data_IF_429492777143
#
_entry.id   IF_429492777143
#
_cell.length_a   1.000
_cell.length_b   1.000
_cell.length_c   1.000
_cell.angle_alpha   90.00
_cell.angle_beta   90.00
_cell.angle_gamma   90.00
#
_symmetry.space_group_name_H-M   'P 1'
#
loop_
_entity.id
_entity.type
_entity.pdbx_description
1 polymer ?
#
# COMPACT_ATOMS: atom_id res chain seq x y z
N UNK A 1 25.18 -2.43 2.31
CA UNK A 1 25.85 -1.23 3.06
C UNK A 1 25.18 -0.73 4.23
N UNK A 2 25.39 -1.19 5.69
CA UNK A 2 24.33 -0.26 6.48
C UNK A 2 25.04 0.77 6.82
N UNK A 3 24.35 1.77 7.65
CA UNK A 3 25.24 3.01 8.35
C UNK A 3 25.77 2.97 9.62
N UNK A 4 26.71 2.77 9.88
CA UNK A 4 27.28 2.44 11.08
C UNK A 4 26.94 3.52 12.08
N UNK A 5 27.45 4.87 11.49
CA UNK A 5 27.53 6.34 12.88
C UNK A 5 27.81 7.49 11.52
N UNK A 6 27.18 8.35 11.87
CA UNK A 6 27.50 9.68 11.32
C UNK A 6 28.22 10.89 11.89
N UNK A 7 29.16 11.26 11.62
CA UNK A 7 30.16 12.21 12.27
C UNK A 7 29.94 13.77 11.49
N UNK A 8 30.03 15.03 12.31
CA UNK A 8 30.23 16.49 12.26
C UNK A 8 31.48 16.18 11.69
N UNK A 9 31.94 16.52 10.67
CA UNK A 9 33.41 17.40 10.16
C UNK A 9 33.38 18.65 10.99
N UNK A 10 34.78 19.36 10.51
CA UNK A 10 35.54 20.89 10.93
C UNK A 10 34.60 21.80 9.76
N UNK A 11 33.90 20.91 8.70
CA UNK A 11 33.70 21.62 7.42
C UNK A 11 32.08 21.97 7.94
N UNK A 12 31.07 22.64 8.43
CA UNK A 12 29.53 23.03 8.74
C UNK A 12 28.94 22.47 8.25
N UNK A 13 29.22 22.35 6.64
CA UNK A 13 28.46 22.10 5.43
C UNK A 13 28.59 20.47 4.85
N UNK A 14 29.43 20.15 6.06
CA UNK A 14 30.10 18.27 5.42
C UNK A 14 29.90 17.60 6.46
N UNK A 15 29.05 16.10 6.03
CA UNK A 15 28.96 15.01 6.94
C UNK A 15 29.87 13.73 6.44
N UNK A 16 30.39 13.16 7.60
CA UNK A 16 30.89 11.44 7.21
C UNK A 16 30.14 10.87 7.62
N UNK A 17 29.66 10.02 7.08
CA UNK A 17 28.93 8.63 7.14
C UNK A 17 29.63 7.33 7.35
N UNK A 18 29.87 6.76 8.14
CA UNK A 18 30.68 5.41 8.21
C UNK A 18 29.59 4.21 8.10
N UNK A 19 30.21 3.34 6.63
CA UNK A 19 29.35 2.18 6.63
C UNK A 19 29.51 0.94 7.63
N UNK A 20 28.91 0.17 8.35
CA UNK A 20 28.99 -0.95 8.79
C UNK A 20 30.85 -1.73 7.93
N UNK A 21 30.97 -1.95 7.01
CA UNK A 21 31.86 -2.41 5.45
C UNK A 21 33.31 -1.39 5.68
N UNK A 22 33.32 -0.91 6.55
CA UNK A 22 34.36 0.12 7.06
C UNK A 22 34.37 1.43 6.18
N UNK A 23 33.60 1.79 4.80
CA UNK A 23 33.69 2.57 3.93
C UNK A 23 33.12 4.35 4.41
N UNK A 24 34.04 4.93 4.58
CA UNK A 24 33.38 6.20 4.51
C UNK A 24 32.77 6.80 3.29
N UNK A 25 31.96 7.58 3.40
CA UNK A 25 31.21 8.37 2.50
C UNK A 25 30.77 10.06 2.75
N UNK A 26 31.28 10.95 2.53
CA UNK A 26 31.46 12.20 2.57
C UNK A 26 29.99 13.05 1.89
N UNK A 27 29.08 13.27 2.53
CA UNK A 27 27.90 14.23 2.15
C UNK A 27 27.08 15.68 2.71
N UNK A 28 26.72 16.61 1.96
CA UNK A 28 26.49 17.57 2.57
C UNK A 28 25.15 17.33 3.28
N UNK A 29 24.14 16.63 3.46
CA UNK A 29 22.95 16.38 3.98
C UNK A 29 22.73 14.36 3.66
N UNK A 30 22.19 14.42 5.23
CA UNK A 30 21.11 13.00 4.74
C UNK A 30 20.01 12.75 4.50
N UNK A 31 19.28 12.22 4.01
CA UNK A 31 17.52 11.64 4.28
C UNK A 31 17.41 10.26 4.14
N UNK A 32 16.76 10.36 6.24
CA UNK A 32 16.42 9.48 6.43
C UNK A 32 15.18 8.93 5.88
N UNK A 33 14.82 7.40 5.27
CA UNK A 33 14.00 7.06 4.65
C UNK A 33 13.82 5.49 5.49
N UNK A 34 13.99 5.67 6.51
CA UNK A 34 14.39 3.69 6.75
C UNK A 34 13.07 3.05 7.65
N UNK A 35 11.89 4.24 7.11
CA UNK A 35 10.61 3.58 7.80
C UNK A 35 10.30 4.24 9.43
N UNK A 36 9.12 4.15 9.77
CA UNK A 36 8.24 5.00 10.73
C UNK A 36 8.47 3.67 12.16
N UNK A 37 8.49 4.55 13.61
CA UNK A 37 8.34 3.58 14.79
C UNK A 37 7.06 4.53 15.06
N UNK A 38 6.09 3.23 15.45
CA UNK A 38 5.12 4.49 16.32
C UNK A 38 5.37 4.62 17.45
N UNK A 39 4.51 6.12 18.00
CA UNK A 39 4.93 6.72 19.18
C UNK A 39 3.82 5.84 19.77
N UNK A 40 4.66 4.78 20.95
CA UNK A 40 3.77 4.03 21.96
C UNK A 40 4.16 4.51 23.08
N UNK A 41 4.72 5.58 23.88
CA UNK A 41 4.80 5.95 24.81
C UNK A 41 3.72 6.00 26.35
N UNK A 42 3.11 6.97 25.57
CA UNK A 42 1.93 7.20 26.61
C UNK A 42 0.74 5.44 26.65
N UNK A 43 1.12 4.92 25.80
CA UNK A 43 0.48 3.41 25.98
C UNK A 43 0.94 2.39 26.79
N UNK A 44 1.89 2.51 26.69
CA UNK A 44 3.46 1.86 28.02
C UNK A 44 2.68 2.31 28.80
N UNK A 45 3.18 3.44 29.07
CA UNK A 45 2.64 4.41 30.32
C UNK A 45 1.59 4.20 31.33
N UNK A 46 0.15 4.12 30.23
CA UNK A 46 -0.76 3.59 30.73
C UNK A 46 -1.08 2.23 30.92
N UNK A 47 -0.18 1.20 30.71
CA UNK A 47 0.29 -0.30 30.86
C UNK A 47 -0.48 -0.87 29.91
N UNK A 48 -0.95 -0.39 29.43
CA UNK A 48 -1.33 -1.34 27.87
C UNK A 48 -0.32 -2.27 27.36
N UNK A 49 -0.55 -3.41 26.61
CA UNK A 49 -0.06 -4.46 26.34
C UNK A 49 0.24 -4.08 25.03
N UNK A 50 1.84 -3.82 24.85
CA UNK A 50 2.57 -3.59 23.30
C UNK A 50 3.38 -4.49 23.16
N UNK A 51 4.10 -4.43 21.64
CA UNK A 51 5.11 -4.39 20.94
C UNK A 51 5.71 -4.02 19.95
N UNK A 52 5.96 -3.53 18.91
CA UNK A 52 6.46 -2.80 18.16
C UNK A 52 5.25 -1.60 17.70
N UNK A 53 4.03 -1.94 18.40
CA UNK A 53 2.57 -1.00 18.27
C UNK A 53 1.60 -1.51 19.65
N UNK A 54 0.71 -0.55 19.76
CA UNK A 54 -0.24 -1.53 20.63
C UNK A 54 -0.50 -2.20 20.11
N UNK A 55 -1.06 -3.66 21.10
CA UNK A 55 -1.55 -4.71 20.97
C UNK A 55 -2.84 -4.77 20.86
N UNK A 56 -3.35 -5.26 19.67
CA UNK A 56 -4.84 -4.83 19.31
C UNK A 56 -5.78 -6.47 19.33
N UNK A 57 -6.67 -6.98 19.41
CA UNK A 57 -7.32 -7.56 19.28
C UNK A 57 -8.09 -7.34 17.39
N UNK A 58 -9.33 -8.37 17.11
CA UNK A 58 -9.76 -8.24 15.55
C UNK A 58 -10.95 -7.64 15.78
N UNK A 59 -11.70 -6.57 16.77
CA UNK A 59 -12.02 -5.55 16.87
C UNK A 59 -11.58 -3.85 17.47
N UNK A 60 -10.01 -3.87 17.39
CA UNK A 60 -9.06 -3.08 17.62
C UNK A 60 -9.26 -3.26 18.59
N UNK A 61 -9.56 -3.27 19.94
CA UNK A 61 -9.34 -3.54 21.12
C UNK A 61 -8.19 -3.62 21.62
N UNK A 62 -7.68 -2.69 22.74
CA UNK A 62 -6.42 -3.11 23.34
C UNK A 62 -6.15 -4.00 24.78
N UNK A 63 -5.41 -4.35 25.23
CA UNK A 63 -5.37 -4.86 26.43
C UNK A 63 -6.61 -4.16 27.62
N UNK A 64 -6.54 -2.80 27.83
CA UNK A 64 -8.02 -2.64 28.41
C UNK A 64 -9.16 -2.17 27.68
N UNK A 65 -10.09 -2.56 27.80
CA UNK A 65 -11.69 -2.85 26.85
C UNK A 65 -12.23 -1.46 26.63
N UNK A 66 -11.50 -0.32 27.74
CA UNK A 66 -12.12 0.76 27.36
C UNK A 66 -11.21 1.22 26.04
N UNK A 67 -10.04 0.83 25.69
CA UNK A 67 -9.20 1.62 25.02
C UNK A 67 -8.49 0.83 23.61
N UNK A 68 -8.69 1.77 22.53
CA UNK A 68 -8.86 0.82 20.79
C UNK A 68 -7.96 1.93 20.41
N UNK A 69 -6.98 1.03 19.52
CA UNK A 69 -6.17 1.38 18.43
C UNK A 69 -6.06 1.52 17.26
N UNK A 70 -6.11 2.36 16.73
CA UNK A 70 -5.90 2.02 14.81
C UNK A 70 -5.22 2.88 14.13
N UNK A 71 -5.18 2.62 13.04
CA UNK A 71 -3.67 3.22 12.14
C UNK A 71 -2.34 2.79 12.56
N UNK A 72 -1.14 3.48 12.02
CA UNK A 72 0.10 3.23 12.23
C UNK A 72 0.43 2.81 13.71
N UNK A 73 0.25 2.82 14.63
CA UNK A 73 0.17 2.81 16.05
C UNK A 73 -0.38 0.88 16.42
N UNK A 74 -1.20 0.59 15.78
CA UNK A 74 -2.02 -0.60 15.97
C UNK A 74 -1.23 -1.51 15.92
N UNK A 75 -0.94 -2.82 16.55
CA UNK A 75 -0.28 -4.06 16.27
C UNK A 75 -0.83 -5.45 16.43
N UNK A 76 -1.84 -5.60 15.45
CA UNK A 76 -2.60 -6.67 14.87
C UNK A 76 -1.42 -7.56 14.41
N UNK A 77 -1.87 -8.93 14.73
CA UNK A 77 -0.88 -10.50 14.95
C UNK A 77 0.28 -9.95 14.63
N UNK A 78 0.97 -9.29 15.48
CA UNK A 78 2.59 -8.78 15.50
C UNK A 78 2.64 -7.84 14.37
N UNK A 79 1.62 -7.58 13.41
CA UNK A 79 2.03 -6.88 12.12
C UNK A 79 1.27 -5.03 12.50
N UNK A 80 2.49 -4.41 12.17
CA UNK A 80 2.00 -3.10 11.67
C UNK A 80 1.59 -2.46 10.19
N UNK A 81 0.30 -1.79 10.04
CA UNK A 81 -0.24 -1.39 9.00
C UNK A 81 -0.37 0.35 8.55
N UNK A 82 1.08 0.65 7.94
CA UNK A 82 1.43 1.69 8.13
C UNK A 82 0.84 2.78 6.56
N UNK A 83 -0.43 1.93 6.59
CA UNK A 83 -0.91 3.11 5.20
C UNK A 83 -2.17 3.38 5.07
N UNK A 84 -2.54 4.35 4.88
CA UNK A 84 -3.80 5.07 4.91
C UNK A 84 -5.24 4.09 4.63
N UNK A 85 -4.99 3.17 3.71
CA UNK A 85 -6.55 2.50 3.07
C UNK A 85 -6.49 1.20 4.46
N UNK A 86 -5.46 0.76 5.24
CA UNK A 86 -5.88 0.19 6.71
C UNK A 86 -6.07 0.46 7.75
N UNK A 87 -5.95 1.97 7.98
CA UNK A 87 -6.44 3.03 8.79
C UNK A 87 -7.66 3.23 8.94
N UNK A 88 -8.22 3.65 7.65
CA UNK A 88 -9.71 3.27 6.86
C UNK A 88 -10.48 2.58 7.57
N UNK A 89 -10.18 1.24 7.02
CA UNK A 89 -10.83 -0.25 6.88
C UNK A 89 -10.77 -0.78 8.50
N UNK A 90 -9.70 0.03 8.92
CA UNK A 90 -9.85 -0.32 10.99
C UNK A 90 -10.67 0.57 10.87
N UNK A 91 -11.00 2.07 10.70
CA UNK A 91 -11.52 2.66 11.52
C UNK A 91 -12.92 2.16 11.29
N UNK A 92 -13.09 2.01 9.75
CA UNK A 92 -14.82 1.39 9.50
C UNK A 92 -15.21 0.37 10.73
N UNK A 93 -13.85 -0.40 10.54
CA UNK A 93 -14.53 -1.81 11.52
C UNK A 93 -14.89 -1.75 13.02
N UNK A 94 -13.99 -0.28 13.68
CA UNK A 94 -14.02 0.05 14.68
C UNK A 94 -15.77 0.84 15.35
N UNK A 95 -15.88 1.35 13.90
CA UNK A 95 -17.27 2.38 14.30
C UNK A 95 -18.41 1.22 14.18
N UNK A 96 -18.22 0.22 13.48
CA UNK A 96 -19.29 -1.03 13.24
C UNK A 96 -19.36 -1.54 14.68
N UNK A 97 -17.97 -1.70 15.64
CA UNK A 97 -18.26 -2.48 16.47
C UNK A 97 -19.07 -1.42 17.73
N UNK A 98 -18.57 -0.02 18.02
CA UNK A 98 -19.04 0.71 18.87
C UNK A 98 -20.83 0.72 18.37
N UNK A 99 -20.91 0.47 17.57
CA UNK A 99 -22.65 0.47 16.90
C UNK A 99 -23.01 -0.79 17.38
N UNK A 100 -22.28 -1.42 17.85
CA UNK A 100 -22.72 -2.85 18.38
C UNK A 100 -22.94 -4.03 17.36
N UNK A 101 -22.49 -3.77 16.18
CA UNK A 101 -22.10 -4.87 14.60
C UNK A 101 -20.90 -5.41 15.47
N UNK A 102 -20.98 -6.65 15.63
CA UNK A 102 -19.97 -7.58 15.98
C UNK A 102 -19.57 -8.31 14.62
N UNK A 103 -20.26 -8.64 13.85
CA UNK A 103 -20.32 -9.47 12.53
C UNK A 103 -19.21 -8.92 11.72
N UNK A 104 -18.55 -8.02 11.68
CA UNK A 104 -17.44 -7.14 10.99
C UNK A 104 -16.18 -7.44 11.75
N UNK A 105 -15.12 -7.75 11.63
CA UNK A 105 -13.91 -7.65 12.53
C UNK A 105 -12.95 -7.79 11.60
N UNK A 106 -11.51 -6.64 12.44
CA UNK A 106 -10.67 -6.72 11.14
C UNK A 106 -9.85 -7.95 11.16
N UNK A 107 -9.30 -8.90 9.98
CA UNK A 107 -8.67 -9.34 9.76
C UNK A 107 -6.89 -9.58 8.64
N UNK A 108 -6.89 -8.29 9.11
CA UNK A 108 -5.51 -7.15 8.53
C UNK A 108 -6.06 -7.01 7.22
N UNK A 109 -4.96 -5.75 6.64
CA UNK A 109 -4.87 -5.25 5.55
C UNK A 109 -3.95 -5.59 4.80
N UNK A 110 -4.12 -5.89 3.39
CA UNK A 110 -2.99 -5.97 2.30
C UNK A 110 -2.11 -4.72 2.47
N UNK A 111 -0.82 -5.01 2.50
CA UNK A 111 0.57 -4.14 2.54
C UNK A 111 0.11 -3.80 0.80
N UNK A 112 0.60 -2.05 0.48
CA UNK A 112 0.44 -1.69 -0.72
C UNK A 112 1.54 -0.66 -0.73
N UNK A 113 2.46 -0.41 -1.73
CA UNK A 113 3.38 0.51 -2.07
C UNK A 113 3.44 1.44 -2.92
N UNK A 114 3.33 2.39 -3.46
CA UNK A 114 3.38 2.81 -5.03
C UNK A 114 4.31 3.92 -5.16
N UNK A 115 4.82 3.79 -5.42
CA UNK A 115 6.22 4.80 -5.98
C UNK A 115 5.19 6.06 -6.59
N UNK A 116 5.66 7.59 -5.75
CA UNK A 116 5.01 8.37 -6.18
C UNK A 116 6.28 9.29 -6.86
N UNK A 117 6.72 9.05 -8.01
CA UNK A 117 7.64 9.97 -8.75
C UNK A 117 7.44 9.85 -9.81
N UNK A 118 6.94 10.69 -11.12
CA UNK A 118 6.84 11.05 -11.97
C UNK A 118 7.27 10.32 -13.57
N UNK A 119 8.66 10.08 -12.97
CA UNK A 119 9.67 8.83 -14.10
C UNK A 119 9.62 7.66 -13.86
N UNK A 120 8.93 6.90 -12.77
CA UNK A 120 9.26 5.74 -12.54
C UNK A 120 7.72 5.15 -12.02
N UNK A 121 7.41 4.43 -12.84
CA UNK A 121 6.14 3.36 -12.54
C UNK A 121 6.76 2.53 -11.39
N UNK A 122 6.27 2.07 -10.14
CA UNK A 122 6.98 1.27 -9.61
C UNK A 122 5.56 0.83 -8.13
N UNK A 123 4.93 -0.18 -8.10
CA UNK A 123 4.47 -0.12 -6.92
C UNK A 123 4.29 -2.17 -6.82
N UNK A 124 4.19 -2.50 -5.57
CA UNK A 124 4.04 -3.60 -4.87
C UNK A 124 2.87 -3.90 -3.94
N UNK A 125 2.59 -4.66 -4.06
CA UNK A 125 0.94 -5.08 -3.46
C UNK A 125 1.21 -6.62 -2.66
N UNK A 126 0.72 -7.16 -1.63
CA UNK A 126 0.51 -8.21 -1.11
C UNK A 126 1.95 -8.71 -0.40
N UNK A 127 2.09 -9.55 -0.43
CA UNK A 127 3.48 -10.37 0.16
C UNK A 127 4.55 -10.66 -1.38
N UNK A 128 6.08 -10.09 -1.13
CA UNK A 128 6.72 -9.83 -1.98
C UNK A 128 8.05 -10.48 -2.27
N UNK A 129 8.01 -11.42 -1.11
CA UNK A 129 9.03 -12.31 -1.04
C UNK A 129 8.33 -13.64 -0.48
N UNK A 130 9.10 -14.61 -0.88
CA UNK A 130 9.00 -15.87 -0.77
C UNK A 130 9.31 -16.52 0.46
N UNK A 131 8.93 -17.11 1.87
CA UNK A 131 9.43 -17.92 2.71
C UNK A 131 10.72 -18.62 2.13
N UNK A 132 11.71 -18.91 3.15
CA UNK A 132 12.88 -19.34 2.77
C UNK A 132 12.04 -21.22 3.08
N UNK A 133 12.03 -22.28 2.36
CA UNK A 133 11.89 -23.31 2.36
C UNK A 133 10.72 -23.60 2.28
N UNK A 134 9.39 -23.19 1.54
CA UNK A 134 8.38 -23.48 1.59
C UNK A 134 7.71 -23.56 -0.16
N UNK A 135 7.75 -24.28 -0.23
CA UNK A 135 7.50 -25.20 -1.51
C UNK A 135 6.06 -24.98 -2.23
N UNK A 136 5.27 -24.25 -1.41
CA UNK A 136 3.99 -24.16 -1.80
C UNK A 136 3.75 -22.79 -2.45
N UNK A 137 4.75 -21.75 -2.15
CA UNK A 137 5.02 -20.89 -3.09
C UNK A 137 5.70 -20.86 -4.81
N UNK A 138 5.03 -19.89 -5.80
CA UNK A 138 5.55 -19.88 -6.94
C UNK A 138 5.77 -18.62 -6.88
N UNK A 139 6.79 -18.42 -7.95
CA UNK A 139 7.25 -16.88 -8.61
C UNK A 139 6.88 -16.94 -9.93
N UNK A 140 6.47 -16.17 -10.45
CA UNK A 140 5.89 -15.59 -11.99
C UNK A 140 6.99 -14.65 -12.32
N UNK A 141 7.99 -14.51 -13.31
CA UNK A 141 8.39 -13.38 -13.47
C UNK A 141 8.81 -12.67 -14.91
N UNK A 142 8.46 -11.98 -15.31
CA UNK A 142 8.30 -11.16 -16.50
C UNK A 142 9.27 -10.29 -16.54
N UNK A 143 10.33 -10.05 -17.28
CA UNK A 143 11.28 -8.58 -17.55
C UNK A 143 11.73 -8.41 -19.16
N UNK A 144 11.29 -7.21 -19.06
CA UNK A 144 11.68 -6.93 -20.65
C UNK A 144 12.72 -5.38 -20.31
N UNK A 145 14.21 -5.40 -20.25
CA UNK A 145 14.73 -4.54 -19.58
C UNK A 145 14.84 -3.42 -21.05
N UNK A 146 14.76 -3.12 -21.92
CA UNK A 146 14.38 -2.33 -23.07
C UNK A 146 13.25 -1.80 -22.72
N UNK A 147 12.37 -2.14 -22.60
CA UNK A 147 11.22 -1.34 -22.47
C UNK A 147 11.31 -0.88 -20.71
N UNK A 148 12.10 -1.15 -20.10
CA UNK A 148 12.24 -1.14 -18.59
C UNK A 148 11.09 -1.82 -17.95
N UNK A 149 10.57 -2.94 -17.99
CA UNK A 149 9.14 -3.45 -17.67
C UNK A 149 9.58 -4.60 -17.00
N UNK A 150 9.13 -4.07 -15.57
CA UNK A 150 9.10 -6.20 -14.42
C UNK A 150 8.05 -6.15 -13.95
N UNK A 151 7.57 -7.43 -14.03
CA UNK A 151 6.64 -7.72 -13.62
C UNK A 151 6.95 -9.66 -12.80
N UNK A 152 6.84 -8.84 -11.15
CA UNK A 152 6.88 -10.47 -10.49
C UNK A 152 5.35 -10.79 -9.76
N UNK A 153 4.95 -11.97 -9.83
CA UNK A 153 3.82 -12.53 -9.16
C UNK A 153 4.23 -13.26 -8.58
N UNK A 154 3.97 -13.38 -6.87
CA UNK A 154 3.65 -14.02 -5.85
C UNK A 154 2.57 -15.34 -6.15
N UNK A 155 2.77 -16.19 -6.35
CA UNK A 155 1.61 -17.36 -6.18
C UNK A 155 1.71 -18.31 -4.52
N UNK A 156 0.77 -18.83 -4.69
CA UNK A 156 0.36 -19.93 -3.27
C UNK A 156 -0.83 -20.16 -3.50
N UNK A 157 -0.95 -21.77 -3.69
CA UNK A 157 -2.05 -22.95 -3.63
C UNK A 157 -3.23 -21.98 -4.81
N UNK A 158 -2.62 -21.80 -5.99
CA UNK A 158 -3.13 -20.95 -7.19
C UNK A 158 -4.28 -19.40 -6.67
N UNK A 159 -3.22 -18.98 -5.68
CA UNK A 159 -4.00 -18.17 -5.08
C UNK A 159 -2.25 -16.58 -5.58
N UNK A 160 -3.12 -15.63 -6.28
CA UNK A 160 -2.21 -14.44 -6.37
C UNK A 160 -2.26 -13.74 -4.94
N UNK A 161 -0.92 -13.74 -4.21
CA UNK A 161 -0.88 -13.59 -2.78
C UNK A 161 0.12 -12.47 -2.61
N UNK A 162 0.95 -11.51 -3.85
CA UNK A 162 2.09 -10.75 -4.10
C UNK A 162 1.79 -10.35 -5.64
N UNK A 163 2.37 -9.11 -5.91
CA UNK A 163 3.02 -8.70 -6.76
C UNK A 163 4.03 -6.98 -6.95
N UNK A 164 4.96 -7.27 -7.67
CA UNK A 164 5.92 -6.24 -8.05
C UNK A 164 5.62 -5.56 -9.12
N UNK A 165 5.25 -4.65 -9.65
CA UNK A 165 4.90 -4.13 -10.95
C UNK A 165 5.87 -3.05 -11.17
N UNK A 166 7.03 -3.20 -12.43
CA UNK A 166 7.59 -2.18 -13.00
C UNK A 166 7.60 -1.75 -14.01
N UNK A 167 7.62 -0.19 -14.35
CA UNK A 167 6.84 0.15 -16.18
C UNK A 167 5.86 0.40 -16.01
N UNK A 168 4.85 -0.54 -16.22
CA UNK A 168 3.28 -0.58 -15.70
C UNK A 168 2.81 -1.12 -14.40
N UNK A 169 1.83 0.13 -14.37
CA UNK A 169 1.07 -0.74 -13.06
C UNK A 169 -0.37 -0.45 -13.69
N UNK A 170 -1.06 -0.66 -14.74
CA UNK A 170 -2.44 -0.79 -14.90
C UNK A 170 -2.88 -2.20 -14.67
N UNK A 171 -2.24 -3.38 -14.19
CA UNK A 171 -3.05 -4.72 -13.74
C UNK A 171 -2.94 -4.11 -11.62
N UNK A 172 -2.70 -3.29 -10.95
CA UNK A 172 -2.45 -3.12 -9.87
C UNK A 172 -4.03 -3.27 -9.08
N UNK A 173 -5.00 -2.65 -9.74
CA UNK A 173 -6.71 -2.56 -9.36
C UNK A 173 -7.01 -3.73 -8.94
N UNK A 174 -6.67 -5.10 -10.57
CA UNK A 174 -6.91 -6.18 -10.91
C UNK A 174 -6.03 -7.09 -10.04
N UNK A 175 -5.08 -6.81 -9.97
CA UNK A 175 -4.11 -7.86 -8.38
C UNK A 175 -4.71 -7.67 -6.99
N UNK A 176 -5.23 -6.47 -6.58
CA UNK A 176 -5.68 -6.18 -5.59
C UNK A 176 -6.79 -6.82 -5.32
N UNK A 177 -7.70 -6.45 -6.67
CA UNK A 177 -9.01 -7.58 -5.87
C UNK A 177 -8.53 -9.19 -5.95
N UNK A 178 -7.79 -9.71 -6.47
CA UNK A 178 -7.54 -11.45 -6.70
C UNK A 178 -6.58 -11.29 -4.91
N UNK A 179 -6.26 -10.75 -4.69
CA UNK A 179 -5.15 -10.94 -3.14
C UNK A 179 -6.31 -10.61 -2.29
N UNK A 180 -7.29 -9.46 -2.39
CA UNK A 180 -8.16 -9.24 -1.47
C UNK A 180 -8.93 -10.48 -1.47
N UNK A 181 -10.27 -10.78 -2.27
CA UNK A 181 -10.78 -11.70 -2.55
C UNK A 181 -10.69 -13.32 -2.54
N UNK A 182 -9.19 -13.52 -2.33
CA UNK A 182 -8.94 -15.18 -2.29
C UNK A 182 -9.01 -15.53 -3.94
N UNK A 183 -9.60 -14.77 -4.89
CA UNK A 183 -9.59 -16.22 -6.29
C UNK A 183 -9.06 -16.58 -6.84
N UNK A 184 -9.17 -17.93 -7.00
CA UNK A 184 -8.34 -18.97 -7.39
C UNK A 184 -7.98 -18.75 -8.84
N UNK A 185 -6.73 -18.79 -9.25
CA UNK A 185 -6.06 -18.09 -10.42
C UNK A 185 -6.62 -19.31 -11.72
N UNK A 186 -6.40 -19.97 -11.63
CA UNK A 186 -7.44 -20.93 -13.08
C UNK A 186 -6.88 -20.90 -14.13
N UNK A 187 -7.54 -20.82 -15.02
CA UNK A 187 -7.38 -19.64 -16.48
C UNK A 187 -7.06 -18.93 -16.43
N UNK A 188 -6.80 -17.91 -15.19
CA UNK A 188 -6.17 -16.40 -15.10
C UNK A 188 -4.76 -16.39 -15.21
N UNK A 189 -4.35 -17.45 -14.53
CA UNK A 189 -2.88 -18.15 -14.50
C UNK A 189 -2.02 -17.52 -15.90
N UNK A 190 -2.66 -18.16 -16.81
CA UNK A 190 -2.42 -17.15 -18.43
C UNK A 190 -2.44 -15.97 -18.29
N UNK A 191 -3.12 -14.62 -17.59
CA UNK A 191 -3.28 -13.89 -18.29
C UNK A 191 -2.28 -12.67 -17.61
N UNK A 192 -1.86 -13.57 -16.22
CA UNK A 192 -0.57 -12.85 -15.73
C UNK A 192 0.31 -12.23 -16.28
N UNK A 193 1.32 -13.36 -17.13
CA UNK A 193 2.07 -12.99 -18.00
C UNK A 193 1.98 -11.75 -19.20
N UNK A 194 0.74 -11.79 -19.56
CA UNK A 194 0.10 -11.06 -21.04
C UNK A 194 -0.06 -9.54 -20.75
N UNK A 195 -0.29 -9.12 -19.49
CA UNK A 195 -1.17 -7.99 -19.15
C UNK A 195 -2.28 -7.59 -19.79
N UNK A 196 -3.15 -6.45 -19.37
CA UNK A 196 -4.42 -6.44 -19.96
C UNK A 196 -4.08 -5.02 -20.89
N UNK A 197 -4.43 -5.77 -22.41
CA UNK A 197 -4.29 -4.63 -23.39
C UNK A 197 -5.28 -3.42 -23.67
N UNK A 198 -6.28 -3.51 -22.50
CA UNK A 198 -7.44 -2.83 -22.40
C UNK A 198 -6.50 -1.42 -21.48
N UNK A 199 -5.82 -1.01 -20.91
CA UNK A 199 -5.65 0.43 -20.38
C UNK A 199 -5.72 1.72 -21.55
N UNK A 200 -6.67 1.88 -20.38
CA UNK A 200 -8.15 3.38 -21.02
C UNK A 200 -6.54 4.39 -20.61
N UNK A 201 -6.38 5.80 -21.96
CA UNK A 201 -5.68 6.38 -21.88
C UNK A 201 -5.73 7.45 -20.59
N UNK A 202 -4.52 8.07 -20.15
CA UNK A 202 -4.94 8.90 -18.97
C UNK A 202 -5.06 10.23 -19.40
N UNK A 203 -6.58 10.72 -19.48
CA UNK A 203 -7.27 12.16 -19.87
C UNK A 203 -6.88 13.27 -18.59
N UNK A 204 -6.51 14.22 -18.98
CA UNK A 204 -5.99 15.35 -18.04
C UNK A 204 -4.85 15.16 -17.07
N UNK A 205 -4.79 15.75 -15.67
CA UNK A 205 -4.14 15.60 -15.05
C UNK A 205 -4.20 14.30 -14.45
N UNK A 206 -2.83 13.21 -14.07
CA UNK A 206 -3.28 12.63 -13.13
C UNK A 206 -3.57 12.43 -11.84
N UNK A 207 -4.85 11.77 -11.27
CA UNK A 207 -5.56 11.75 -9.97
C UNK A 207 -5.35 10.87 -9.32
N UNK A 208 -5.81 9.57 -9.95
CA UNK A 208 -5.16 7.97 -9.40
C UNK A 208 -3.77 7.43 -10.14
N UNK A 209 -2.44 7.35 -9.12
CA UNK A 209 -1.89 6.85 -10.20
C UNK A 209 -2.08 5.26 -9.51
N UNK A 210 -2.66 4.57 -9.34
CA UNK A 210 -2.79 3.32 -8.44
C UNK A 210 -3.54 2.61 -10.17
N UNK A 211 -4.19 3.20 -10.32
CA UNK A 211 -5.19 2.74 -11.45
C UNK A 211 -5.34 3.72 -13.04
N UNK A 212 -4.41 4.54 -12.79
CA UNK A 212 -3.95 5.29 -14.04
C UNK A 212 -4.88 6.30 -14.62
N UNK A 213 -5.81 6.97 -13.79
CA UNK A 213 -7.34 7.71 -14.16
C UNK A 213 -6.75 9.34 -13.80
N UNK A 214 -6.44 10.06 -14.58
CA UNK A 214 -6.59 11.46 -14.97
C UNK A 214 -8.10 11.91 -14.88
N UNK A 215 -8.07 13.74 -14.57
CA UNK A 215 -9.04 14.06 -14.35
C UNK A 215 -10.30 14.53 -15.31
N UNK A 216 -9.92 14.08 -16.43
CA UNK A 216 -10.55 14.13 -17.98
C UNK A 216 -11.44 12.36 -18.16
N UNK A 217 -10.84 11.83 -17.50
CA UNK A 217 -11.25 10.02 -17.37
C UNK A 217 -12.26 10.28 -16.29
N UNK A 218 -12.72 11.36 -15.28
CA UNK A 218 -13.23 11.13 -13.96
C UNK A 218 -14.45 11.82 -14.46
N UNK A 219 -13.87 13.21 -15.42
CA UNK A 219 -14.98 13.96 -16.02
C UNK A 219 -15.66 13.22 -17.24
N UNK A 220 -15.41 12.44 -18.20
CA UNK A 220 -15.97 11.70 -19.01
C UNK A 220 -16.76 10.74 -18.13
N UNK A 221 -16.81 10.37 -17.24
CA UNK A 221 -17.72 9.29 -16.55
C UNK A 221 -19.00 9.94 -16.10
N UNK A 222 -18.54 10.94 -15.11
CA UNK A 222 -19.81 12.04 -14.41
C UNK A 222 -20.60 12.26 -15.78
N UNK A 223 -19.87 12.89 -16.96
CA UNK A 223 -20.91 13.25 -18.35
C UNK A 223 -21.60 12.31 -18.94
N UNK A 224 -21.35 11.18 -18.35
CA UNK A 224 -21.86 9.64 -19.17
C UNK A 224 -23.06 9.17 -17.83
N UNK A 225 -23.39 9.87 -17.13
CA UNK A 225 -24.27 9.69 -15.87
C UNK A 225 -23.55 9.05 -14.26
N UNK A 226 -22.89 9.00 -14.53
CA UNK A 226 -22.48 8.60 -13.10
C UNK A 226 -22.26 9.47 -12.00
N UNK A 227 -23.19 9.58 -11.15
CA UNK A 227 -23.66 10.79 -10.15
C UNK A 227 -23.19 10.57 -8.92
N UNK A 228 -22.28 9.85 -8.68
CA UNK A 228 -21.90 9.51 -7.10
C UNK A 228 -20.74 8.83 -6.98
N UNK A 229 -20.08 9.18 -5.61
CA UNK A 229 -19.15 9.03 -5.73
C UNK A 229 -17.90 7.57 -5.60
N UNK A 230 -19.31 6.70 -4.97
CA UNK A 230 -19.21 4.77 -5.18
C UNK A 230 -19.12 4.33 -6.37
N UNK A 231 -20.25 5.25 -6.86
CA UNK A 231 -20.14 4.88 -8.52
C UNK A 231 -19.10 4.78 -9.27
N UNK A 232 -18.82 6.17 -9.27
CA UNK A 232 -17.33 7.22 -9.99
C UNK A 232 -16.02 5.82 -9.69
N UNK A 233 -15.87 5.95 -8.82
CA UNK A 233 -15.00 4.80 -8.18
C UNK A 233 -14.40 3.10 -8.68
N UNK A 234 -16.34 2.57 -8.72
CA UNK A 234 -16.10 1.88 -9.21
C UNK A 234 -16.06 1.41 -10.90
N UNK A 235 -16.63 2.48 -11.44
CA UNK A 235 -16.38 2.29 -12.99
C UNK A 235 -15.12 3.14 -13.45
N UNK A 236 -14.25 3.65 -12.64
CA UNK A 236 -13.09 4.28 -13.24
C UNK A 236 -11.87 3.75 -12.31
N UNK A 237 -12.11 2.75 -11.27
CA UNK A 237 -10.89 2.38 -10.14
C UNK A 237 -10.39 3.57 -9.66
N UNK A 238 -10.40 4.62 -9.64
CA UNK A 238 -10.08 5.40 -8.69
C UNK A 238 -10.26 5.52 -7.50
N UNK A 239 -9.70 5.94 -6.24
CA UNK A 239 -9.80 5.81 -4.95
C UNK A 239 -9.85 4.46 -4.10
N UNK A 240 -9.80 3.41 -5.09
CA UNK A 240 -9.76 1.88 -4.85
C UNK A 240 -8.53 1.08 -4.74
N UNK A 241 -7.51 1.79 -5.01
CA UNK A 241 -6.11 1.20 -4.48
C UNK A 241 -5.75 1.79 -3.47
N UNK A 242 -4.50 2.87 -3.01
CA UNK A 242 -4.24 2.97 -2.01
C UNK A 242 -5.10 4.38 -1.07
N UNK A 243 -6.43 5.07 -1.80
CA UNK A 243 -7.08 6.05 -0.67
C UNK A 243 -7.06 7.07 -1.27
N UNK A 244 -5.51 7.22 -1.24
CA UNK A 244 -4.66 8.94 -1.37
C UNK A 244 -5.79 9.87 -2.37
N UNK A 245 -6.29 9.55 -3.28
CA UNK A 245 -6.97 10.29 -4.28
C UNK A 245 -8.19 10.18 -3.67
N UNK A 246 -8.82 10.13 -2.88
CA UNK A 246 -10.34 10.12 -3.01
C UNK A 246 -10.90 11.43 -2.29
N UNK A 247 -9.97 12.38 -2.21
CA UNK A 247 -10.38 13.66 -1.81
C UNK A 247 -10.81 14.57 -3.19
N UNK A 248 -9.30 14.34 -4.36
CA UNK A 248 -9.36 14.88 -5.08
C UNK A 248 -10.81 14.24 -6.04
N UNK A 249 -11.28 13.15 -6.09
CA UNK A 249 -12.06 12.79 -6.76
C UNK A 249 -13.44 13.06 -6.19
N UNK A 250 -13.34 13.17 -4.62
CA UNK A 250 -14.64 13.79 -4.34
C UNK A 250 -14.89 15.70 -4.98
N UNK A 251 -13.60 15.73 -5.02
CA UNK A 251 -14.06 17.33 -5.15
C UNK A 251 -14.32 17.84 -6.76
N UNK A 252 -13.81 16.47 -7.90
CA UNK A 252 -14.03 16.81 -9.36
C UNK A 252 -15.19 16.69 -9.27
N UNK A 253 -16.04 15.57 -8.82
CA UNK A 253 -17.11 14.84 -8.82
C UNK A 253 -18.53 16.15 -8.30
N UNK A 254 -18.12 17.15 -6.94
CA UNK A 254 -18.72 18.39 -7.04
C UNK A 254 -18.61 19.41 -7.93
N UNK A 255 -17.55 19.60 -9.15
CA UNK A 255 -17.63 20.53 -9.62
C UNK A 255 -18.11 20.18 -11.04
N UNK A 256 -18.44 18.74 -10.99
CA UNK A 256 -19.35 18.37 -12.58
C UNK A 256 -20.68 18.20 -12.30
N UNK A 257 -20.98 18.83 -10.74
CA UNK A 257 -22.50 18.42 -10.65
C UNK A 257 -22.84 20.57 -11.21
#
# INVERSE_FOLDING_TARGET
>A
NEVSTVFETDNPNELEIALKSGKIITANAIVYTIGTLPNIEIAKESGLACGRGVKVNQYLQSSNPSVFAIGEIAEFNNQLFGITSAAEEQADILANYLAGDISSFYKGSVLMNILKLEDINLCSIGQVEIPENDDSYEEIVFADLRQRYYKKCIVKNDLLVGAILMGDKNEFAEFKTLIESKIELADKRNSLLRGSSNAKPVLGKLVCSCSQVGSGNLEESIKSGVSNFTELCKTTGAGLGCGSCKTEVKDILAKCK
#
